data_IF_063368828365
#
_entry.id   IF_063368828365
#
_cell.length_a   1.000
_cell.length_b   1.000
_cell.length_c   1.000
_cell.angle_alpha   90.00
_cell.angle_beta   90.00
_cell.angle_gamma   90.00
#
_symmetry.space_group_name_H-M   'P 1'
#
loop_
_entity.id
_entity.type
_entity.pdbx_description
1 polymer ?
#
# COMPACT_ATOMS: atom_id res chain seq x y z
N UNK A 1 -18.80 -0.30 0.21
CA UNK A 1 -17.93 0.86 1.12
C UNK A 1 -16.68 0.03 0.65
N UNK A 2 -15.63 1.55 -0.21
CA UNK A 2 -14.54 1.26 -0.35
C UNK A 2 -13.60 1.36 0.92
N UNK A 3 -12.64 0.72 1.33
CA UNK A 3 -12.04 0.64 2.44
C UNK A 3 -10.12 1.09 1.63
N UNK A 4 -9.93 1.84 2.21
CA UNK A 4 -8.61 2.48 1.53
C UNK A 4 -7.38 2.01 2.80
N UNK A 5 -6.46 1.07 1.99
CA UNK A 5 -4.86 0.71 3.03
C UNK A 5 -4.13 1.59 2.83
N UNK A 6 -2.69 2.47 3.38
CA UNK A 6 -1.64 2.93 3.24
C UNK A 6 -0.80 1.57 3.40
N UNK A 7 0.43 1.36 2.43
CA UNK A 7 0.76 0.28 2.62
C UNK A 7 2.00 1.05 1.74
N UNK A 8 3.09 1.48 2.68
CA UNK A 8 4.77 1.65 2.64
C UNK A 8 5.68 0.42 1.98
N UNK A 9 6.69 1.11 1.34
CA UNK A 9 7.41 -0.21 0.85
C UNK A 9 8.65 -0.20 1.98
N UNK A 10 9.37 -1.32 2.43
CA UNK A 10 10.09 -1.60 3.13
C UNK A 10 11.22 -2.64 2.74
N UNK A 11 12.28 -2.74 2.78
CA UNK A 11 13.22 -3.19 1.83
C UNK A 11 13.20 -3.62 0.52
N UNK A 12 12.41 -3.01 -0.17
CA UNK A 12 12.18 -3.48 -1.70
C UNK A 12 10.64 -4.21 -1.60
N UNK A 13 10.17 -4.32 -0.46
CA UNK A 13 8.55 -5.32 -0.65
C UNK A 13 8.01 -4.34 0.06
N UNK A 14 6.22 -4.76 -0.31
CA UNK A 14 5.42 -3.84 0.50
C UNK A 14 5.53 -5.12 2.38
N UNK A 15 5.54 -3.31 3.28
CA UNK A 15 5.92 -3.14 4.78
C UNK A 15 4.54 -5.09 5.15
N UNK A 16 4.90 -5.66 6.15
CA UNK A 16 4.25 -6.59 6.55
C UNK A 16 2.72 -6.19 7.24
N UNK A 17 3.02 -5.31 8.00
CA UNK A 17 1.63 -4.87 8.79
C UNK A 17 1.08 -4.06 8.15
N UNK A 18 1.36 -3.70 6.59
CA UNK A 18 0.11 -3.15 5.36
C UNK A 18 -0.47 -4.03 5.21
N UNK A 19 0.09 -5.38 4.82
CA UNK A 19 -0.21 -6.72 3.96
C UNK A 19 -1.55 -7.33 5.19
N UNK A 20 -1.24 -7.05 6.47
CA UNK A 20 -2.45 -7.93 7.25
C UNK A 20 -3.25 -7.04 7.58
N UNK A 21 -3.49 -5.27 7.48
CA UNK A 21 -4.08 -4.52 7.57
C UNK A 21 -4.94 -4.88 6.19
N UNK A 22 -4.62 -4.90 4.84
CA UNK A 22 -5.50 -5.24 3.77
C UNK A 22 -6.00 -6.58 4.09
N UNK A 23 -5.78 -7.46 4.52
CA UNK A 23 -6.22 -8.53 4.78
C UNK A 23 -7.43 -8.37 5.43
N UNK A 24 -7.08 -7.52 7.10
CA UNK A 24 -8.45 -6.84 8.03
C UNK A 24 -9.37 -6.09 7.47
N UNK A 25 -8.61 -5.30 6.35
CA UNK A 25 -9.83 -4.77 5.54
C UNK A 25 -11.12 -5.60 4.67
N UNK A 26 -10.89 -6.28 4.06
CA UNK A 26 -11.48 -7.15 3.46
C UNK A 26 -12.90 -7.85 4.20
N UNK A 27 -12.68 -7.67 5.95
CA UNK A 27 -13.88 -7.74 6.38
C UNK A 27 -15.22 -6.68 6.43
N UNK A 28 -14.58 -5.69 5.62
CA UNK A 28 -15.15 -4.34 5.68
C UNK A 28 -15.89 -4.02 4.13
N UNK A 29 -14.92 -4.49 3.61
CA UNK A 29 -15.77 -4.23 2.36
C UNK A 29 -14.59 -4.23 1.00
N UNK A 30 -14.84 -3.75 -0.34
CA UNK A 30 -13.91 -3.86 -1.25
C UNK A 30 -12.58 -2.82 -0.78
N UNK A 31 -11.38 -3.49 -1.25
CA UNK A 31 -10.14 -2.98 -0.51
C UNK A 31 -9.21 -1.95 -1.80
N UNK A 32 -8.85 -0.94 -1.47
CA UNK A 32 -8.05 0.01 -2.75
C UNK A 32 -6.48 0.19 -1.53
N UNK A 33 -5.24 0.03 -2.35
CA UNK A 33 -4.36 0.41 -1.76
C UNK A 33 -4.12 1.47 -2.18
N UNK A 34 -3.38 2.38 -1.42
CA UNK A 34 -2.06 3.20 -1.24
C UNK A 34 -0.65 3.02 -1.44
N UNK A 35 -0.35 2.88 -2.63
CA UNK A 35 1.31 2.23 -2.10
C UNK A 35 1.82 3.08 -2.62
N UNK A 36 2.94 3.21 -1.25
CA UNK A 36 4.14 4.53 -1.39
C UNK A 36 5.83 3.43 -1.83
N UNK A 37 5.82 3.54 -2.65
CA UNK A 37 6.79 2.75 -3.28
C UNK A 37 7.54 2.76 -4.57
N UNK A 38 8.46 2.27 -4.72
CA UNK A 38 9.27 1.84 -5.89
C UNK A 38 9.08 0.75 -7.02
N UNK A 39 8.40 -0.39 -6.23
CA UNK A 39 8.99 -1.99 -6.75
C UNK A 39 7.49 -2.08 -7.33
N UNK A 40 7.09 -2.60 -8.52
CA UNK A 40 6.31 -2.72 -9.39
C UNK A 40 5.82 -4.29 -8.78
N UNK A 41 6.60 -5.12 -8.70
CA UNK A 41 6.49 -6.61 -8.37
C UNK A 41 5.69 -6.52 -7.16
N UNK A 42 5.88 -5.51 -6.57
CA UNK A 42 4.91 -5.08 -4.62
C UNK A 42 3.69 -5.37 -5.43
N UNK A 43 3.21 -4.70 -6.32
CA UNK A 43 1.31 -4.51 -6.61
C UNK A 43 0.60 -6.13 -6.65
N UNK A 44 1.59 -6.96 -7.33
CA UNK A 44 1.03 -8.36 -6.98
C UNK A 44 0.73 -8.88 -5.84
N UNK A 45 1.83 -8.43 -4.74
CA UNK A 45 1.77 -8.69 -3.58
C UNK A 45 0.66 -7.86 -2.25
N UNK A 46 0.35 -6.99 -2.97
CA UNK A 46 -0.57 -5.99 -2.43
C UNK A 46 -2.53 -7.05 -2.75
N UNK A 47 -2.39 -7.18 -4.25
CA UNK A 47 -3.36 -8.14 -4.78
C UNK A 47 -3.15 -9.29 -3.99
N UNK A 48 -2.60 -10.21 -3.78
CA UNK A 48 -2.73 -11.56 -2.99
C UNK A 48 -3.07 -11.22 -1.50
N UNK A 49 -3.09 -10.16 -1.15
CA UNK A 49 -3.51 -9.47 0.06
C UNK A 49 -4.59 -9.07 0.50
N UNK A 50 -5.53 -8.92 -0.54
CA UNK A 50 -6.97 -8.18 -0.63
C UNK A 50 -6.90 -7.07 -1.29
N UNK A 51 -5.99 -6.25 -2.05
CA UNK A 51 -6.41 -5.05 -3.01
C UNK A 51 -7.18 -5.28 -3.87
N UNK A 52 -8.00 -4.74 -4.32
CA UNK A 52 -8.85 -5.50 -5.65
C UNK A 52 -8.72 -3.78 -6.55
N UNK A 53 -7.74 -3.01 -6.08
CA UNK A 53 -7.53 -1.52 -6.94
C UNK A 53 -6.10 -1.41 -5.80
N UNK A 54 -4.90 -0.44 -6.67
CA UNK A 54 -3.58 0.16 -5.92
C UNK A 54 -3.35 1.29 -6.97
N UNK A 55 -3.32 2.61 -6.01
CA UNK A 55 -2.84 3.67 -6.64
C UNK A 55 -1.28 3.35 -5.95
N UNK A 56 -0.07 3.59 -6.86
CA UNK A 56 0.99 3.25 -6.42
C UNK A 56 1.51 5.38 -6.59
N UNK A 57 2.33 5.33 -5.40
CA UNK A 57 2.83 6.68 -5.34
C UNK A 57 4.46 6.29 -5.31
N UNK A 58 5.26 7.18 -6.13
CA UNK A 58 6.62 7.52 -6.00
C UNK A 58 6.98 8.81 -5.70
N UNK A 59 6.92 9.52 -4.23
CA UNK A 59 7.33 11.10 -4.18
C UNK A 59 8.70 11.01 -5.01
N UNK A 60 9.02 12.27 -5.65
CA UNK A 60 10.12 12.87 -6.38
C UNK A 60 11.05 12.84 -5.18
N UNK A 61 12.35 13.49 -5.94
CA UNK A 61 13.74 13.16 -4.80
C UNK A 61 13.25 14.68 -4.35
N UNK A 62 13.61 14.62 -2.51
CA UNK A 62 13.56 15.98 -2.23
C UNK A 62 12.11 16.53 -2.18
N UNK A 63 11.13 15.54 -1.83
CA UNK A 63 9.72 15.85 -1.62
C UNK A 63 9.38 15.35 0.24
N UNK A 64 10.55 14.67 0.52
CA UNK A 64 10.46 14.49 1.99
C UNK A 64 10.58 15.83 3.01
N UNK A 65 9.73 16.58 3.70
CA UNK A 65 10.25 17.53 4.52
C UNK A 65 10.20 17.28 6.19
N UNK A 66 10.59 18.16 6.42
CA UNK A 66 10.60 18.12 8.06
C UNK A 66 9.36 18.15 8.63
N UNK A 67 8.17 17.41 9.24
CA UNK A 67 7.15 17.64 10.29
C UNK A 67 7.69 18.83 11.41
N UNK A 68 6.96 19.12 11.38
CA UNK A 68 6.86 20.58 13.21
C UNK A 68 6.25 19.90 14.22
#
# INVERSE_FOLDING_TARGET
MNTWVFVEESNGAPAPVGLELLTKARDLGDVTAVFLGGSDEAIAELGRHGAGAVYKMTPPAGALLAAA
#
